data_IF_669455291746
#
_entry.id   IF_669455291746
#
_cell.length_a   1.000
_cell.length_b   1.000
_cell.length_c   1.000
_cell.angle_alpha   90.00
_cell.angle_beta   90.00
_cell.angle_gamma   90.00
#
_symmetry.space_group_name_H-M   'P 1'
#
loop_
_entity.id
_entity.type
_entity.pdbx_description
1 polymer ?
#
# COMPACT_ATOMS: atom_id res chain seq x y z
N UNK A 1 -3.75 -11.73 10.10
CA UNK A 1 -2.86 -13.58 9.59
C UNK A 1 -1.36 -12.85 8.80
N UNK A 2 -0.64 -13.50 8.87
CA UNK A 2 0.88 -13.25 8.48
C UNK A 2 0.64 -13.45 7.12
N UNK A 3 -0.03 -13.83 6.88
CA UNK A 3 -0.31 -13.73 5.01
C UNK A 3 -1.64 -12.88 4.37
N UNK A 4 -1.82 -12.04 4.65
CA UNK A 4 -3.14 -11.13 4.56
C UNK A 4 -2.81 -10.10 3.58
N UNK A 5 -3.76 -9.84 2.48
CA UNK A 5 -3.31 -8.86 1.66
C UNK A 5 -2.90 -7.33 1.81
N UNK A 6 -2.52 -6.75 1.70
CA UNK A 6 -1.80 -5.44 2.18
C UNK A 6 -2.49 -4.18 1.47
N UNK A 7 -2.88 -3.13 1.34
CA UNK A 7 -2.49 -2.63 0.35
C UNK A 7 -2.11 -0.96 0.77
N UNK A 8 -1.50 -0.47 -0.38
CA UNK A 8 -0.87 0.83 0.65
C UNK A 8 -1.57 1.97 -0.83
N UNK A 9 -1.75 2.86 -0.18
CA UNK A 9 -2.72 3.99 -0.58
C UNK A 9 -2.32 5.38 -0.10
N UNK A 10 -2.13 6.24 -1.21
CA UNK A 10 -1.26 7.60 -0.82
C UNK A 10 -2.61 8.14 -0.80
N UNK A 11 -2.44 8.91 0.39
CA UNK A 11 -3.23 10.26 1.36
C UNK A 11 -3.30 11.40 0.42
N UNK A 12 -4.10 12.41 0.44
CA UNK A 12 -4.28 13.68 -0.16
C UNK A 12 -3.01 14.81 0.63
N UNK A 13 -2.48 14.31 1.69
CA UNK A 13 -1.05 14.98 2.27
C UNK A 13 -0.13 14.89 1.99
N UNK A 14 0.12 14.01 0.85
CA UNK A 14 1.05 12.96 -0.14
C UNK A 14 1.77 11.87 0.78
N UNK A 15 0.87 11.62 2.17
CA UNK A 15 1.25 10.24 3.22
C UNK A 15 0.49 9.18 2.36
N UNK A 16 1.64 8.04 2.72
CA UNK A 16 0.85 6.58 2.42
C UNK A 16 0.33 5.82 3.61
N UNK A 17 -0.84 5.53 3.02
CA UNK A 17 -1.21 5.00 4.78
C UNK A 17 -1.44 3.03 4.37
N UNK A 18 -0.99 2.25 5.67
CA UNK A 18 -1.16 0.40 5.13
C UNK A 18 -2.70 0.20 5.51
N UNK A 19 -3.25 -0.20 4.82
CA UNK A 19 -4.59 -1.23 5.04
C UNK A 19 -4.92 -2.31 4.51
N UNK A 20 -5.75 -2.93 5.64
CA UNK A 20 -5.50 -4.37 5.08
C UNK A 20 -7.49 -4.10 4.65
N UNK A 21 -7.61 -5.19 3.44
CA UNK A 21 -8.88 -5.57 2.82
C UNK A 21 -10.19 -5.24 3.90
N UNK A 22 -11.07 -4.42 3.35
CA UNK A 22 -12.15 -4.04 4.06
C UNK A 22 -12.21 -3.26 5.22
N UNK A 23 -11.13 -3.33 5.69
CA UNK A 23 -11.08 -2.16 6.77
C UNK A 23 -11.04 -0.67 6.68
N UNK A 24 -11.83 -0.13 7.30
CA UNK A 24 -12.36 1.21 7.81
C UNK A 24 -11.16 2.25 8.20
N UNK A 25 -9.91 1.74 8.68
CA UNK A 25 -8.43 1.92 9.99
C UNK A 25 -7.66 1.80 8.93
N UNK A 26 -6.29 2.34 8.94
CA UNK A 26 -5.13 2.21 8.64
C UNK A 26 -4.62 1.64 9.64
N UNK A 27 -3.89 0.85 9.15
CA UNK A 27 -3.30 0.35 10.27
C UNK A 27 -1.84 0.69 10.58
N UNK A 28 -1.56 1.88 9.05
CA UNK A 28 -0.12 2.76 9.85
C UNK A 28 -0.28 3.69 8.79
N UNK A 29 0.03 4.66 9.12
CA UNK A 29 0.30 6.36 8.32
C UNK A 29 1.79 6.66 7.90
N UNK A 30 2.15 6.87 6.83
CA UNK A 30 3.93 7.20 6.89
C UNK A 30 4.09 7.86 5.91
N UNK A 31 5.24 8.98 6.03
CA UNK A 31 5.55 9.86 4.62
C UNK A 31 5.97 8.96 3.38
N UNK A 32 6.60 8.13 3.28
CA UNK A 32 6.92 7.48 2.22
C UNK A 32 6.41 6.43 1.83
N UNK A 33 6.38 6.02 0.44
CA UNK A 33 5.61 4.49 -0.03
C UNK A 33 6.76 3.56 0.57
N UNK A 34 8.02 3.71 0.15
CA UNK A 34 8.91 2.88 0.66
C UNK A 34 9.23 2.04 2.21
N UNK A 35 8.72 3.25 2.94
CA UNK A 35 8.20 3.10 4.04
C UNK A 35 7.17 2.05 4.19
N UNK A 36 5.92 2.84 4.10
CA UNK A 36 4.79 1.27 3.43
C UNK A 36 4.88 0.41 3.27
N UNK A 37 5.99 0.30 2.43
CA UNK A 37 5.65 -0.97 1.94
C UNK A 37 7.37 -1.90 2.72
N UNK A 38 7.97 -1.14 3.41
CA UNK A 38 8.70 -1.62 4.63
C UNK A 38 7.92 -1.99 5.50
N UNK A 39 6.80 -1.58 6.36
CA UNK A 39 6.07 -1.79 7.08
C UNK A 39 5.05 -3.09 7.14
N UNK A 40 4.10 -2.83 5.52
CA UNK A 40 3.62 -3.72 5.38
C UNK A 40 4.40 -5.53 5.11
N UNK A 41 5.37 -5.34 4.85
CA UNK A 41 6.02 -6.61 5.07
C UNK A 41 6.99 -7.07 6.10
N UNK A 42 6.68 -6.14 7.33
CA UNK A 42 7.10 -6.51 8.32
C UNK A 42 5.50 -7.07 9.13
N UNK A 43 4.44 -6.45 8.26
CA UNK A 43 2.83 -7.38 9.25
C UNK A 43 2.53 -8.41 8.82
N UNK A 44 3.19 -8.85 7.01
CA UNK A 44 2.75 -9.42 6.41
C UNK A 44 3.83 -10.18 5.57
N UNK A 45 4.57 -10.96 6.49
CA UNK A 45 5.46 -11.33 5.73
C UNK A 45 5.50 -12.26 4.56
N UNK A 46 4.66 -12.72 4.05
CA UNK A 46 4.44 -14.05 2.98
C UNK A 46 3.36 -13.32 2.14
N UNK A 47 2.51 -12.33 2.42
CA UNK A 47 1.02 -11.66 1.79
C UNK A 47 1.33 -11.03 0.59
N UNK A 48 0.64 -11.16 -0.55
CA UNK A 48 0.68 -9.84 -1.62
C UNK A 48 0.32 -8.65 -0.81
N UNK A 49 1.27 -7.45 -1.65
CA UNK A 49 1.41 -5.80 -1.17
C UNK A 49 0.95 -5.71 -2.50
N UNK A 50 0.02 -4.86 -2.53
CA UNK A 50 -0.86 -3.51 -2.98
C UNK A 50 -0.05 -2.19 -2.97
N UNK A 51 0.07 -1.79 -4.41
CA UNK A 51 0.31 -0.47 -4.02
C UNK A 51 0.17 0.33 -4.82
N UNK A 52 -0.60 1.24 -4.46
CA UNK A 52 -1.55 2.01 -5.41
C UNK A 52 -0.56 3.02 -6.53
N UNK A 53 -0.66 3.24 -7.45
CA UNK A 53 -0.26 3.75 -8.39
C UNK A 53 -0.36 5.34 -8.68
N UNK A 54 0.49 6.24 -8.22
CA UNK A 54 0.35 7.56 -8.30
C UNK A 54 1.11 8.70 -9.38
N UNK A 55 1.17 7.65 -10.38
CA UNK A 55 1.07 8.30 -11.48
C UNK A 55 1.13 7.93 -12.81
N UNK A 56 0.61 8.81 -13.91
CA UNK A 56 0.15 8.24 -15.41
C UNK A 56 1.37 8.01 -16.06
N UNK A 57 1.19 6.43 -16.54
CA UNK A 57 3.27 6.20 -17.12
C UNK A 57 2.12 5.75 -18.48
N UNK A 58 2.52 5.40 -19.40
CA UNK A 58 2.27 4.37 -20.67
C UNK A 58 2.19 2.96 -20.04
N UNK A 59 2.68 2.62 -18.94
CA UNK A 59 1.96 1.03 -18.46
C UNK A 59 1.26 1.40 -16.95
N UNK A 60 0.81 2.19 -16.90
CA UNK A 60 -0.34 2.51 -15.86
C UNK A 60 -0.97 3.46 -15.75
N UNK A 61 -2.12 3.82 -14.94
CA UNK A 61 -2.87 4.63 -14.29
C UNK A 61 -2.65 4.99 -13.07
N UNK A 62 -3.04 5.79 -12.19
CA UNK A 62 -3.16 5.77 -11.05
C UNK A 62 -4.57 4.86 -9.84
N UNK A 63 -5.51 4.27 -11.55
CA UNK A 63 -6.62 3.43 -10.47
C UNK A 63 -5.80 2.01 -10.97
N UNK A 64 -4.84 1.79 -11.08
CA UNK A 64 -4.15 0.05 -10.74
C UNK A 64 -3.09 0.36 -9.50
N UNK A 65 -3.35 -1.20 -9.30
CA UNK A 65 -2.77 -1.53 -8.42
C UNK A 65 -1.16 -2.41 -8.65
N UNK A 66 0.02 -1.97 -8.19
CA UNK A 66 1.27 -2.27 -8.36
C UNK A 66 1.30 -3.75 -7.42
N UNK A 67 1.37 -4.83 -7.53
CA UNK A 67 2.07 -6.11 -6.81
C UNK A 67 3.19 -5.95 -6.44
N UNK A 68 3.91 -6.14 -5.49
CA UNK A 68 5.01 -6.24 -5.00
C UNK A 68 5.54 -7.52 -3.99
#
# INVERSE_FOLDING_TARGET
>A
MKNDPLFIERQDNGQYAVKRPNQQRASAVLDTQADAIQRAREMSPAGPIHVERVRSTSSGSPDKWRKI
#
